data_IF_666358696260
#
_entry.id   IF_666358696260
#
_cell.length_a   1.000
_cell.length_b   1.000
_cell.length_c   1.000
_cell.angle_alpha   90.00
_cell.angle_beta   90.00
_cell.angle_gamma   90.00
#
_symmetry.space_group_name_H-M   'P 1'
#
loop_
_entity.id
_entity.type
_entity.pdbx_description
1 polymer ?
#
# COMPACT_ATOMS: atom_id res chain seq x y z
N UNK A 1 -8.63 -6.25 -11.19
CA UNK A 1 -8.27 -7.35 -10.31
C UNK A 1 -9.68 -8.10 -9.74
N UNK A 2 -9.64 -9.50 -9.39
CA UNK A 2 -10.69 -10.62 -8.66
C UNK A 2 -12.13 -10.51 -9.43
N UNK A 3 -12.81 -9.15 -9.18
CA UNK A 3 -14.13 -8.71 -10.03
C UNK A 3 -14.00 -8.79 -11.43
N UNK A 4 -13.22 -7.97 -11.91
CA UNK A 4 -13.13 -7.95 -13.20
C UNK A 4 -13.06 -9.10 -14.10
N UNK A 5 -12.06 -10.23 -13.53
CA UNK A 5 -10.97 -11.22 -14.10
C UNK A 5 -12.61 -12.41 -14.09
N UNK A 6 -13.94 -12.11 -13.01
CA UNK A 6 -14.97 -12.76 -13.08
C UNK A 6 -15.78 -12.44 -13.66
N UNK A 7 -15.74 -11.12 -14.03
CA UNK A 7 -16.97 -10.57 -14.73
C UNK A 7 -18.34 -10.85 -14.60
N UNK A 8 -18.22 -10.81 -13.14
CA UNK A 8 -19.56 -10.72 -12.57
C UNK A 8 -20.50 -9.64 -12.91
N UNK A 9 -20.58 -8.72 -14.03
CA UNK A 9 -21.61 -7.71 -14.04
C UNK A 9 -21.66 -7.80 -15.65
N UNK A 10 -21.27 -8.73 -16.51
CA UNK A 10 -21.32 -9.08 -17.14
C UNK A 10 -22.20 -10.51 -18.09
N UNK A 11 -23.48 -10.59 -18.05
CA UNK A 11 -24.14 -11.19 -18.66
C UNK A 11 -23.71 -12.33 -19.63
N UNK A 12 -22.43 -11.52 -20.14
CA UNK A 12 -22.10 -12.58 -21.30
C UNK A 12 -20.91 -14.16 -20.54
N UNK A 13 -20.59 -13.44 -19.09
CA UNK A 13 -19.85 -14.36 -17.91
C UNK A 13 -20.53 -15.57 -17.73
N UNK A 14 -19.80 -16.63 -17.72
CA UNK A 14 -20.65 -18.57 -17.05
C UNK A 14 -20.45 -17.97 -15.87
N UNK A 15 -20.15 -16.57 -14.75
CA UNK A 15 -20.64 -16.57 -13.31
C UNK A 15 -21.49 -15.45 -12.90
N UNK A 16 -22.47 -14.72 -14.18
CA UNK A 16 -23.57 -13.67 -14.18
C UNK A 16 -24.24 -14.70 -13.42
N UNK A 17 -25.17 -13.66 -12.51
CA UNK A 17 -25.95 -14.46 -11.49
C UNK A 17 -25.60 -15.64 -10.61
N UNK A 18 -24.65 -15.74 -10.10
CA UNK A 18 -24.12 -16.71 -9.57
C UNK A 18 -23.96 -16.40 -8.32
N UNK A 19 -24.75 -16.73 -7.18
CA UNK A 19 -24.09 -16.22 -5.74
C UNK A 19 -22.60 -16.34 -5.67
N UNK A 20 -21.82 -15.50 -4.77
CA UNK A 20 -20.87 -15.12 -4.59
C UNK A 20 -20.72 -14.60 -2.96
N UNK A 21 -19.57 -16.02 -2.38
CA UNK A 21 -19.47 -15.27 -1.02
C UNK A 21 -17.82 -14.73 -0.96
N UNK A 22 -17.89 -13.11 -0.71
CA UNK A 22 -16.33 -12.65 -0.73
C UNK A 22 -15.87 -12.57 0.64
N UNK A 23 -14.83 -12.89 0.86
CA UNK A 23 -13.85 -12.89 2.07
C UNK A 23 -12.78 -11.96 2.03
N UNK A 24 -12.82 -10.63 2.59
CA UNK A 24 -11.57 -9.42 2.12
C UNK A 24 -10.54 -9.89 3.58
N UNK A 25 -9.84 -10.25 2.92
CA UNK A 25 -8.60 -9.57 3.90
C UNK A 25 -7.69 -8.24 3.97
N UNK A 26 -8.30 -7.60 5.55
CA UNK A 26 -7.83 -6.42 5.73
C UNK A 26 -6.31 -6.94 6.04
N UNK A 27 -5.66 -5.37 6.42
CA UNK A 27 -4.19 -5.47 7.20
C UNK A 27 -5.00 -5.16 8.33
N UNK A 28 -3.47 -5.51 9.33
CA UNK A 28 -3.75 -5.92 11.21
C UNK A 28 -3.87 -4.12 11.50
N UNK A 29 -4.92 -3.73 12.65
CA UNK A 29 -4.89 -3.16 13.22
C UNK A 29 -3.25 -2.72 13.87
N UNK A 30 -3.28 -1.57 14.32
CA UNK A 30 -2.35 -1.55 15.43
C UNK A 30 -1.85 -2.62 16.51
N UNK A 31 -3.03 -2.73 17.27
CA UNK A 31 -3.44 -3.93 18.22
C UNK A 31 -3.40 -4.98 18.19
N UNK A 32 -3.26 -5.33 16.63
CA UNK A 32 -3.34 -6.81 16.22
C UNK A 32 -2.07 -6.96 15.46
N UNK A 33 -1.48 -6.32 14.98
CA UNK A 33 -0.02 -5.93 14.59
C UNK A 33 0.50 -6.46 15.86
N UNK A 34 0.95 -5.58 16.70
CA UNK A 34 1.35 -5.69 18.34
C UNK A 34 1.49 -7.21 18.73
N UNK A 35 0.17 -7.67 18.79
CA UNK A 35 -0.35 -8.93 19.64
C UNK A 35 0.25 -9.55 18.71
N UNK A 36 0.12 -9.70 17.33
CA UNK A 36 0.81 -11.04 16.39
C UNK A 36 2.48 -11.17 16.69
N UNK A 37 3.34 -9.87 16.51
CA UNK A 37 4.00 -10.00 16.91
C UNK A 37 4.65 -9.89 18.56
N UNK A 38 3.89 -9.98 19.39
CA UNK A 38 3.85 -10.61 20.49
C UNK A 38 4.05 -11.71 20.65
N UNK A 39 2.88 -12.59 20.48
CA UNK A 39 3.08 -14.08 19.95
C UNK A 39 3.43 -14.57 19.56
N UNK A 40 4.25 -14.60 18.32
CA UNK A 40 5.42 -14.83 17.43
C UNK A 40 6.56 -14.85 18.59
N UNK A 41 7.16 -13.91 18.84
CA UNK A 41 7.77 -13.93 20.16
C UNK A 41 8.27 -14.93 21.39
N UNK A 42 6.46 -14.56 21.82
CA UNK A 42 6.21 -15.79 22.91
C UNK A 42 6.50 -17.34 22.57
N UNK A 43 6.38 -17.87 21.14
CA UNK A 43 6.03 -18.83 20.79
C UNK A 43 7.67 -19.27 20.96
N UNK A 44 9.08 -18.24 20.65
CA UNK A 44 10.00 -18.69 20.05
C UNK A 44 11.11 -18.21 21.96
N UNK A 45 10.69 -18.73 22.78
CA UNK A 45 10.73 -17.72 24.01
C UNK A 45 11.80 -16.75 23.73
N UNK A 46 11.66 -15.61 22.84
CA UNK A 46 11.98 -14.20 23.01
C UNK A 46 11.47 -13.52 23.97
N UNK A 47 12.43 -12.48 24.60
CA UNK A 47 11.88 -11.29 25.83
C UNK A 47 11.55 -10.18 24.96
N UNK A 48 10.17 -9.99 25.00
CA UNK A 48 9.71 -8.82 23.92
C UNK A 48 9.86 -7.48 24.78
N UNK A 49 10.08 -6.39 23.92
CA UNK A 49 10.55 -4.85 24.34
C UNK A 49 9.11 -4.20 22.97
N UNK A 50 8.14 -3.92 24.47
CA UNK A 50 6.79 -3.07 23.42
C UNK A 50 6.86 -2.44 22.60
N UNK A 51 8.01 -0.97 23.16
CA UNK A 51 8.58 0.16 22.54
C UNK A 51 8.94 -0.57 21.39
N UNK A 52 9.79 -1.48 21.40
CA UNK A 52 10.83 -1.46 19.75
C UNK A 52 9.61 -2.03 18.74
N UNK A 53 8.48 -3.36 19.06
CA UNK A 53 7.49 -3.38 18.70
C UNK A 53 7.02 -2.55 17.95
N UNK A 54 5.97 -1.54 18.84
CA UNK A 54 5.45 -0.33 18.37
C UNK A 54 6.64 0.25 17.22
N UNK A 55 7.46 1.02 17.50
CA UNK A 55 8.44 1.44 16.72
C UNK A 55 8.10 1.13 15.23
N UNK A 56 8.75 -0.50 15.36
CA UNK A 56 8.13 -1.40 13.99
C UNK A 56 6.70 -0.67 13.16
N UNK A 57 5.99 -0.89 13.91
CA UNK A 57 4.33 -0.80 13.60
C UNK A 57 4.46 0.63 13.11
N UNK A 58 4.45 1.44 13.32
CA UNK A 58 4.81 2.72 12.97
C UNK A 58 5.76 3.21 11.38
N UNK A 59 6.52 2.01 11.26
CA UNK A 59 7.11 2.37 9.98
C UNK A 59 6.47 0.92 8.97
N UNK A 60 6.22 -0.29 9.34
CA UNK A 60 5.72 -1.31 8.72
C UNK A 60 3.98 -1.30 8.31
N UNK A 61 3.71 -1.01 8.94
CA UNK A 61 2.07 -0.82 8.98
C UNK A 61 0.87 -2.02 9.77
N UNK A 62 -0.45 -2.47 9.26
CA UNK A 62 -0.22 -3.48 9.54
C UNK A 62 -0.30 -4.99 8.04
N UNK A 63 0.82 -4.67 7.63
CA UNK A 63 1.01 -5.21 6.20
C UNK A 63 1.73 -6.53 6.90
N UNK A 64 1.10 -7.63 6.90
CA UNK A 64 1.09 -9.42 7.82
C UNK A 64 2.62 -9.88 7.34
N UNK A 65 2.71 -9.34 5.44
CA UNK A 65 3.82 -10.20 4.96
C UNK A 65 5.28 -9.32 5.44
N UNK A 66 5.20 -7.85 5.89
CA UNK A 66 6.44 -7.05 6.18
C UNK A 66 6.70 -7.53 7.99
N UNK A 67 5.15 -7.61 9.19
CA UNK A 67 5.10 -8.33 10.51
C UNK A 67 5.81 -9.07 10.30
N UNK A 68 5.96 -9.77 9.17
CA UNK A 68 6.48 -12.01 9.34
C UNK A 68 7.97 -11.76 9.31
N UNK A 69 8.35 -11.00 7.85
CA UNK A 69 9.83 -10.58 7.61
C UNK A 69 10.74 -9.79 8.91
N UNK A 70 9.76 -8.75 9.80
CA UNK A 70 10.47 -7.77 11.12
C UNK A 70 10.60 -9.32 11.97
N UNK A 71 9.99 -10.10 12.14
CA UNK A 71 10.26 -10.84 13.64
C UNK A 71 10.57 -12.02 13.46
N UNK A 72 10.88 -12.45 11.75
CA UNK A 72 11.76 -13.18 11.90
C UNK A 72 13.15 -12.92 11.87
N UNK A 73 13.60 -11.57 11.05
CA UNK A 73 14.92 -10.78 11.70
C UNK A 73 15.15 -10.69 12.52
N UNK A 74 14.26 -10.27 13.80
CA UNK A 74 14.68 -10.11 14.73
C UNK A 74 14.65 -11.16 15.83
N UNK A 75 14.06 -12.53 15.35
CA UNK A 75 14.90 -13.86 15.98
C UNK A 75 16.03 -14.00 15.55
N UNK A 76 16.29 -14.02 14.10
CA UNK A 76 17.56 -14.20 13.40
C UNK A 76 18.69 -13.57 14.03
N UNK A 77 18.72 -11.98 14.32
CA UNK A 77 19.48 -11.26 14.57
C UNK A 77 19.50 -10.82 15.80
N UNK A 78 19.10 -10.58 16.41
CA UNK A 78 18.65 -10.54 18.20
C UNK A 78 18.85 -9.29 18.58
N UNK A 79 18.46 -8.52 17.20
CA UNK A 79 18.41 -6.40 16.97
C UNK A 79 16.82 -6.12 16.43
N UNK A 80 16.02 -5.46 17.24
CA UNK A 80 15.00 -4.71 16.47
C UNK A 80 15.37 -3.78 15.89
N UNK A 81 16.32 -3.04 15.67
CA UNK A 81 16.72 -1.90 15.01
C UNK A 81 17.10 -2.66 13.88
N UNK A 82 18.45 -3.13 13.50
CA UNK A 82 18.61 -4.01 12.28
C UNK A 82 17.59 -4.62 11.72
N UNK A 83 16.88 -5.33 12.53
CA UNK A 83 15.46 -6.17 11.77
C UNK A 83 14.64 -5.04 11.06
N UNK A 84 14.42 -4.18 11.50
CA UNK A 84 13.37 -3.01 11.02
C UNK A 84 14.14 -2.03 10.30
N UNK A 85 15.99 -2.06 10.19
CA UNK A 85 16.16 -1.31 9.00
C UNK A 85 16.17 -2.50 7.70
N UNK A 86 16.69 -3.41 7.76
CA UNK A 86 16.93 -4.21 7.00
C UNK A 86 15.22 -4.91 6.26
N UNK A 87 14.39 -4.85 7.50
CA UNK A 87 13.07 -4.89 7.05
C UNK A 87 12.23 -4.28 5.86
N UNK A 88 12.30 -2.98 6.47
CA UNK A 88 12.04 -1.55 4.93
C UNK A 88 12.96 -1.65 3.99
N UNK A 89 14.35 -2.19 3.88
CA UNK A 89 15.04 -2.05 2.52
C UNK A 89 14.66 -3.18 1.81
N UNK A 90 14.09 -4.07 2.52
CA UNK A 90 13.79 -5.71 1.49
C UNK A 90 12.46 -4.88 1.03
N UNK A 91 12.01 -4.59 1.66
CA UNK A 91 10.21 -4.38 1.54
C UNK A 91 9.88 -2.84 0.46
N UNK A 92 10.66 -2.47 0.31
CA UNK A 92 11.21 -1.18 -0.36
C UNK A 92 11.77 -1.21 -1.99
N UNK A 93 12.32 -2.53 -1.81
CA UNK A 93 12.76 -3.06 -3.42
C UNK A 93 11.54 -4.01 -3.65
N UNK A 94 10.80 -4.63 -2.50
CA UNK A 94 9.73 -5.43 -3.44
C UNK A 94 8.56 -4.51 -3.95
N UNK A 95 8.68 -3.48 -3.28
CA UNK A 95 7.63 -2.37 -3.81
C UNK A 95 8.41 -1.54 -5.19
N UNK A 96 9.34 -1.53 -5.25
CA UNK A 96 10.27 -0.48 -6.10
C UNK A 96 9.84 -1.45 -7.73
N UNK A 97 10.00 -2.60 -7.48
CA UNK A 97 9.71 -3.63 -8.32
C UNK A 97 8.37 -3.52 -8.76
N UNK A 98 7.62 -3.64 -8.03
CA UNK A 98 6.00 -3.47 -8.44
C UNK A 98 5.95 -2.12 -8.75
N UNK A 99 6.57 -0.93 -8.40
CA UNK A 99 5.92 0.59 -8.99
C UNK A 99 7.02 0.43 -10.78
N UNK A 100 7.77 -0.54 -10.87
CA UNK A 100 8.36 -0.51 -12.14
C UNK A 100 7.65 -1.08 -13.13
N UNK A 101 6.71 -2.16 -12.98
CA UNK A 101 5.63 -3.11 -13.59
C UNK A 101 4.89 -2.06 -13.90
N UNK A 102 4.50 -0.87 -12.60
CA UNK A 102 3.28 -0.27 -12.79
C UNK A 102 3.33 1.14 -14.18
N UNK A 103 4.75 1.56 -13.67
CA UNK A 103 5.10 2.91 -14.60
C UNK A 103 5.22 2.49 -15.93
N UNK A 104 5.97 1.20 -16.00
CA UNK A 104 6.26 0.51 -17.49
C UNK A 104 4.82 1.11 -18.07
N UNK A 105 3.83 0.09 -17.71
CA UNK A 105 1.70 0.34 -18.24
C UNK A 105 1.86 2.20 -18.66
N UNK A 106 2.06 3.02 -17.90
CA UNK A 106 1.72 4.65 -18.18
C UNK A 106 2.68 5.15 -17.11
N UNK A 107 3.58 6.32 -17.77
CA UNK A 107 4.28 7.15 -16.60
C UNK A 107 2.84 7.98 -15.78
N UNK A 108 1.74 7.90 -16.45
CA UNK A 108 0.58 9.10 -15.36
C UNK A 108 0.74 8.36 -13.90
N UNK A 109 0.96 6.81 -14.06
CA UNK A 109 0.93 6.28 -12.79
C UNK A 109 1.40 6.98 -11.71
N UNK A 110 2.74 6.96 -12.09
CA UNK A 110 4.08 7.55 -11.00
C UNK A 110 3.94 8.89 -10.66
N UNK A 111 3.64 9.77 -12.28
CA UNK A 111 2.94 11.47 -11.51
C UNK A 111 1.81 11.68 -11.05
N UNK A 112 0.88 10.94 -9.93
CA UNK A 112 -0.51 10.90 -9.57
C UNK A 112 -0.02 10.47 -8.22
N UNK A 113 1.07 9.18 -8.04
CA UNK A 113 1.24 8.66 -6.76
C UNK A 113 2.53 9.62 -6.18
N UNK A 114 3.18 10.01 -7.00
CA UNK A 114 4.36 11.69 -6.67
C UNK A 114 2.99 12.50 -5.85
N UNK A 115 2.47 12.97 -6.71
CA UNK A 115 1.67 14.00 -6.39
C UNK A 115 1.00 13.39 -4.71
N UNK A 116 0.02 12.57 -4.66
CA UNK A 116 -0.02 12.02 -3.40
C UNK A 116 1.04 12.31 -2.59
N UNK A 117 1.96 11.59 -2.57
CA UNK A 117 3.01 11.31 -1.72
C UNK A 117 3.46 12.76 -0.95
N UNK A 118 3.34 13.87 -2.21
CA UNK A 118 3.62 15.33 -1.53
C UNK A 118 2.64 16.26 -1.12
N UNK A 119 1.19 15.39 -0.79
CA UNK A 119 0.44 15.20 0.18
C UNK A 119 -0.54 16.49 -0.81
N UNK A 120 -0.44 16.72 -2.19
CA UNK A 120 -1.60 17.03 -3.55
C UNK A 120 -2.62 15.65 -3.22
N UNK A 121 -3.71 15.49 -2.27
CA UNK A 121 -4.37 14.79 -2.05
C UNK A 121 -5.59 14.91 -2.71
N UNK A 122 -5.98 15.95 -3.23
CA UNK A 122 -7.46 16.08 -3.63
C UNK A 122 -7.14 16.13 -5.34
N UNK A 123 -8.47 15.58 -5.66
CA UNK A 123 -8.44 16.24 -7.50
C UNK A 123 -7.62 16.92 -7.55
N UNK A 124 -8.27 18.26 -7.85
CA UNK A 124 -7.59 19.57 -8.26
C UNK A 124 -5.76 19.76 -8.06
N UNK A 125 -5.62 19.41 -6.96
CA UNK A 125 -4.00 19.65 -6.37
C UNK A 125 -3.34 18.11 -7.36
N UNK A 126 -3.74 16.96 -7.33
CA UNK A 126 -3.23 16.22 -8.38
C UNK A 126 -3.55 16.84 -9.93
N UNK A 127 -4.53 17.37 -10.05
CA UNK A 127 -4.47 17.74 -11.67
C UNK A 127 -3.46 18.57 -11.72
N UNK A 128 -3.33 19.91 -10.41
CA UNK A 128 -2.08 20.91 -11.10
C UNK A 128 -0.88 20.36 -11.22
N UNK A 129 -0.55 19.64 -10.51
CA UNK A 129 0.97 18.28 -10.47
C UNK A 129 0.73 18.05 -11.92
N UNK A 130 -0.10 17.27 -11.93
CA UNK A 130 0.09 16.34 -13.31
C UNK A 130 0.10 17.09 -14.99
N UNK A 131 -0.67 18.26 -14.67
CA UNK A 131 -0.50 18.91 -16.16
C UNK A 131 0.97 19.43 -15.70
N UNK A 132 1.23 19.89 -14.78
CA UNK A 132 3.46 20.65 -15.06
C UNK A 132 4.19 19.54 -15.58
N UNK A 133 3.48 18.19 -14.86
CA UNK A 133 4.45 17.14 -15.14
C UNK A 133 4.67 16.27 -16.65
N UNK A 134 3.38 16.34 -17.23
CA UNK A 134 2.89 15.82 -18.48
C UNK A 134 1.58 16.76 -18.95
N UNK A 135 1.83 16.97 -20.44
CA UNK A 135 0.93 17.86 -21.23
C UNK A 135 -0.53 16.89 -21.82
N UNK A 136 0.16 15.37 -21.52
CA UNK A 136 -1.29 14.28 -21.81
C UNK A 136 -2.30 14.22 -21.00
N UNK A 137 -2.01 14.80 -19.71
CA UNK A 137 -2.90 15.05 -18.48
C UNK A 137 -4.44 15.50 -18.56
N UNK A 138 -5.05 15.02 -19.17
CA UNK A 138 -6.66 15.31 -19.30
C UNK A 138 -7.56 15.09 -18.14
N UNK A 139 -8.60 15.70 -17.55
CA UNK A 139 -9.77 14.97 -16.85
C UNK A 139 -10.30 13.71 -16.75
N UNK A 140 -10.31 13.03 -18.04
CA UNK A 140 -10.69 11.80 -18.35
C UNK A 140 -9.45 10.69 -18.06
N UNK A 141 -8.53 11.09 -18.56
CA UNK A 141 -7.06 10.41 -18.18
C UNK A 141 -6.79 10.20 -16.31
N UNK A 142 -6.61 11.27 -16.30
CA UNK A 142 -6.61 11.32 -14.46
C UNK A 142 -7.38 10.80 -13.63
N UNK A 143 -9.02 10.67 -14.50
CA UNK A 143 -10.20 9.92 -13.61
C UNK A 143 -9.54 8.41 -13.70
N UNK A 144 -9.25 8.01 -14.99
CA UNK A 144 -9.04 6.54 -15.10
C UNK A 144 -7.74 6.27 -14.72
N UNK A 145 -6.87 6.82 -14.10
CA UNK A 145 -5.56 6.52 -13.36
C UNK A 145 -6.30 6.47 -12.06
N UNK A 146 -6.63 7.57 -11.44
CA UNK A 146 -7.12 7.38 -10.31
C UNK A 146 -7.65 6.04 -9.61
N UNK A 147 -9.01 5.51 -10.73
CA UNK A 147 -9.91 4.33 -10.47
C UNK A 147 -9.16 3.36 -10.20
N UNK A 148 -7.99 3.62 -11.39
CA UNK A 148 -7.27 2.16 -11.52
C UNK A 148 -6.22 1.91 -10.25
N UNK A 149 -5.57 3.49 -9.79
CA UNK A 149 -4.74 3.19 -8.82
C UNK A 149 -5.67 2.35 -7.66
N UNK A 150 -6.33 3.27 -7.44
CA UNK A 150 -7.50 2.50 -6.35
C UNK A 150 -7.99 0.89 -6.57
N UNK A 151 -8.37 0.47 -7.99
CA UNK A 151 -8.07 -0.90 -7.67
C UNK A 151 -6.96 -1.91 -7.69
N UNK A 152 -5.79 -0.72 -7.86
CA UNK A 152 -4.63 -1.90 -7.70
C UNK A 152 -4.51 -1.90 -6.55
N UNK A 153 -5.02 -1.31 -5.76
CA UNK A 153 -4.73 -1.16 -3.75
C UNK A 153 -3.69 0.10 -3.54
N UNK A 154 -3.20 0.76 -4.43
CA UNK A 154 -1.55 1.98 -4.32
C UNK A 154 -2.70 2.90 -3.80
N UNK A 155 -3.94 3.40 -4.03
CA UNK A 155 -4.69 4.23 -3.40
C UNK A 155 -6.12 3.64 -2.59
N UNK A 156 -6.52 4.75 -1.82
CA UNK A 156 -7.61 4.78 -0.79
C UNK A 156 -8.75 6.07 -0.98
N UNK A 157 -9.91 6.32 -1.19
CA UNK A 157 -10.40 7.52 -1.29
C UNK A 157 -11.04 7.51 0.25
N UNK A 158 -10.66 8.38 0.74
CA UNK A 158 -11.35 9.26 2.28
C UNK A 158 -11.92 10.40 1.81
N UNK A 159 -12.69 10.79 2.80
CA UNK A 159 -13.74 12.03 3.01
C UNK A 159 -12.94 12.27 4.49
N UNK A 160 -12.27 13.67 4.09
CA UNK A 160 -12.35 15.13 5.16
C UNK A 160 -12.17 16.32 4.94
N UNK A 161 -13.21 16.79 5.84
CA UNK A 161 -13.51 18.16 5.54
C UNK A 161 -14.48 18.27 4.32
N UNK A 162 -15.26 17.45 4.32
CA UNK A 162 -16.44 18.01 3.11
C UNK A 162 -15.56 17.43 1.76
N UNK A 163 -14.31 17.18 1.65
CA UNK A 163 -13.69 17.07 0.41
C UNK A 163 -13.18 15.46 0.25
N UNK A 164 -13.16 14.92 -0.76
CA UNK A 164 -13.01 13.37 -1.08
C UNK A 164 -11.31 13.79 -1.40
N UNK A 165 -10.70 12.74 -0.94
CA UNK A 165 -9.02 12.91 -0.66
C UNK A 165 -8.16 11.07 -1.15
N UNK A 166 -7.37 11.37 -2.07
CA UNK A 166 -6.76 10.04 -2.15
C UNK A 166 -5.35 9.68 -1.34
N UNK A 167 -5.29 8.65 -0.84
CA UNK A 167 -4.33 8.41 0.05
C UNK A 167 -3.77 7.15 -0.17
N UNK A 168 -1.97 7.40 -0.37
CA UNK A 168 -1.22 5.66 -0.12
C UNK A 168 -1.50 5.06 0.98
N UNK A 169 -2.08 3.73 1.12
CA UNK A 169 -2.27 3.41 2.40
C UNK A 169 -1.47 2.40 2.73
N UNK A 170 -0.43 1.96 1.74
CA UNK A 170 1.28 1.66 2.37
C UNK A 170 1.93 2.62 2.38
N UNK A 171 2.33 2.52 3.48
CA UNK A 171 3.71 3.63 4.01
C UNK A 171 5.37 3.20 3.36
N UNK A 172 4.92 2.09 2.97
CA UNK A 172 6.40 1.51 2.14
C UNK A 172 6.11 1.93 0.85
N UNK A 173 4.64 2.18 0.10
CA UNK A 173 4.39 2.76 -1.29
C UNK A 173 4.91 4.28 -1.10
N UNK A 174 4.38 5.01 -0.16
CA UNK A 174 4.68 6.26 -0.31
C UNK A 174 5.94 6.87 -0.40
N UNK A 175 7.20 5.85 1.02
CA UNK A 175 8.69 6.05 1.19
C UNK A 175 8.88 5.31 0.03
N UNK A 176 8.80 4.62 -0.70
CA UNK A 176 9.86 3.89 -2.11
C UNK A 176 9.39 5.22 -3.39
N UNK A 177 8.28 5.71 -3.24
CA UNK A 177 7.71 6.84 -4.49
C UNK A 177 8.51 8.34 -3.68
N UNK A 178 8.53 8.62 -2.38
CA UNK A 178 9.69 9.59 -2.42
C UNK A 178 10.65 9.57 -2.70
N UNK A 179 11.71 8.72 -2.92
CA UNK A 179 12.94 8.10 -3.34
C UNK A 179 13.23 7.97 -4.64
N UNK A 180 12.33 8.16 -5.39
CA UNK A 180 12.63 7.62 -6.72
C UNK A 180 13.05 8.88 -7.82
N UNK A 181 13.75 8.72 -8.59
CA UNK A 181 14.80 10.26 -8.87
C UNK A 181 14.11 11.19 -9.88
#
# INVERSE_FOLDING_TARGET
MLHDFLRLDDANSPLFGRYLNEIKIERFSRERSIDFLVKGFEQLNLKQDLRKIEEAIDGLDGLVGYLVMYGYTVWQKGSYETALSETLESAERIVEKELEELFEKSENYRIVLEAIAHRMNTFSKIKEYSVMKSMSMNDRTLTNVLKALVKYSYLEERFEDGSKRYVIPDPIVERTVLKLP
#
